data_IF_432349099114
#
_entry.id   IF_432349099114
#
_cell.length_a   1.000
_cell.length_b   1.000
_cell.length_c   1.000
_cell.angle_alpha   90.00
_cell.angle_beta   90.00
_cell.angle_gamma   90.00
#
_symmetry.space_group_name_H-M   'P 1'
#
loop_
_entity.id
_entity.type
_entity.pdbx_description
1 polymer ?
#
# COMPACT_ATOMS: atom_id res chain seq x y z
N UNK A 1 9.17 -11.06 -18.69
CA UNK A 1 7.70 -11.53 -18.44
C UNK A 1 7.71 -13.31 -19.04
N UNK A 2 7.01 -13.11 -19.88
CA UNK A 2 7.18 -14.73 -20.96
C UNK A 2 7.74 -15.47 -20.64
N UNK A 3 9.08 -15.30 -20.47
CA UNK A 3 9.77 -16.58 -20.35
C UNK A 3 9.81 -17.38 -18.44
N UNK A 4 9.11 -16.79 -18.11
CA UNK A 4 8.82 -16.87 -16.83
C UNK A 4 7.38 -18.22 -16.51
N UNK A 5 6.51 -17.50 -17.40
CA UNK A 5 5.29 -18.45 -17.20
C UNK A 5 5.54 -19.48 -17.99
N UNK A 6 6.07 -19.81 -19.24
CA UNK A 6 6.84 -20.87 -19.52
C UNK A 6 7.22 -22.12 -18.77
N UNK A 7 8.19 -21.70 -18.10
CA UNK A 7 8.98 -22.53 -16.94
C UNK A 7 8.08 -22.65 -15.82
N UNK A 8 6.99 -22.03 -15.47
CA UNK A 8 5.91 -22.16 -14.22
C UNK A 8 5.14 -23.57 -15.13
N UNK A 9 5.15 -23.03 -16.47
CA UNK A 9 4.07 -24.43 -17.16
C UNK A 9 4.81 -25.53 -17.49
N UNK A 10 5.93 -25.71 -17.66
CA UNK A 10 6.75 -27.00 -17.69
C UNK A 10 6.53 -27.48 -16.64
N UNK A 11 6.80 -26.92 -15.09
CA UNK A 11 6.96 -27.76 -13.89
C UNK A 11 5.70 -28.41 -13.50
N UNK A 12 4.81 -28.14 -13.83
CA UNK A 12 3.39 -28.68 -13.62
C UNK A 12 2.96 -29.79 -14.39
N UNK A 13 3.63 -30.01 -15.70
CA UNK A 13 3.48 -31.73 -16.55
C UNK A 13 4.57 -32.86 -16.08
N UNK A 14 3.96 -33.49 -14.91
CA UNK A 14 4.87 -34.97 -14.16
C UNK A 14 3.74 -35.67 -14.59
N UNK A 15 3.86 -36.50 -15.84
CA UNK A 15 3.49 -37.56 -16.54
C UNK A 15 3.29 -38.56 -15.59
N UNK A 16 1.82 -38.72 -14.58
CA UNK A 16 1.40 -40.10 -13.59
C UNK A 16 0.92 -39.99 -12.58
N UNK A 17 0.79 -38.72 -11.62
CA UNK A 17 0.34 -38.41 -11.12
C UNK A 17 -1.12 -37.11 -10.61
N UNK A 18 -2.49 -37.56 -11.03
CA UNK A 18 -3.63 -36.91 -11.01
C UNK A 18 -3.27 -35.82 -9.75
N UNK A 19 -3.16 -34.46 -9.77
CA UNK A 19 -3.15 -33.28 -9.19
C UNK A 19 -4.19 -33.67 -8.27
N UNK A 20 -3.52 -32.72 -7.09
CA UNK A 20 -4.65 -32.86 -5.75
C UNK A 20 -6.07 -32.21 -5.99
N UNK A 21 -6.04 -31.32 -6.76
CA UNK A 21 -6.94 -30.50 -7.56
C UNK A 21 -7.88 -31.67 -8.12
N UNK A 22 -7.39 -32.27 -9.19
CA UNK A 22 -8.12 -33.65 -9.61
C UNK A 22 -8.97 -34.11 -8.75
N UNK A 23 -8.08 -34.70 -7.85
CA UNK A 23 -8.67 -35.76 -7.22
C UNK A 23 -9.73 -34.90 -5.90
N UNK A 24 -9.94 -33.57 -5.24
CA UNK A 24 -10.54 -32.89 -4.97
C UNK A 24 -11.84 -32.75 -5.84
N UNK A 25 -11.84 -32.44 -6.88
CA UNK A 25 -12.94 -32.40 -7.91
C UNK A 25 -14.02 -33.91 -8.10
N UNK A 26 -13.08 -34.95 -8.58
CA UNK A 26 -13.27 -36.33 -8.30
C UNK A 26 -14.44 -36.94 -7.51
N UNK A 27 -13.61 -36.57 -6.13
CA UNK A 27 -13.83 -37.17 -5.03
C UNK A 27 -15.25 -35.92 -4.89
N UNK A 28 -15.17 -34.87 -5.13
CA UNK A 28 -16.54 -34.01 -4.72
C UNK A 28 -17.78 -34.37 -5.52
N UNK A 29 -17.26 -34.71 -6.65
CA UNK A 29 -18.91 -34.96 -7.95
C UNK A 29 -19.10 -36.34 -8.14
N UNK A 30 -17.92 -37.66 -7.17
CA UNK A 30 -18.28 -39.07 -6.50
C UNK A 30 -19.25 -38.53 -5.70
N UNK A 31 -19.02 -38.23 -4.55
CA UNK A 31 -20.37 -38.25 -3.07
C UNK A 31 -21.12 -37.32 -3.95
N UNK A 32 -21.40 -36.30 -4.88
CA UNK A 32 -22.45 -35.55 -5.07
C UNK A 32 -23.64 -36.90 -6.02
N UNK A 33 -23.16 -37.70 -6.62
CA UNK A 33 -23.85 -38.49 -7.88
C UNK A 33 -24.02 -39.73 -6.64
N UNK A 34 -23.19 -39.94 -5.56
CA UNK A 34 -23.95 -41.17 -4.74
C UNK A 34 -25.02 -40.67 -4.01
N UNK A 35 -25.36 -39.48 -3.90
CA UNK A 35 -26.57 -38.96 -3.02
C UNK A 35 -27.52 -39.50 -3.57
N UNK A 36 -28.75 -40.41 -2.76
CA UNK A 36 -29.90 -41.20 -3.30
C UNK A 36 -30.77 -40.46 -4.16
N UNK A 37 -31.80 -40.18 -5.18
CA UNK A 37 -32.54 -39.11 -5.56
C UNK A 37 -33.68 -38.93 -4.95
N UNK A 38 -33.58 -39.96 -4.35
CA UNK A 38 -34.95 -39.38 -3.13
C UNK A 38 -34.63 -38.77 -1.83
N UNK A 39 -33.43 -38.53 -1.67
CA UNK A 39 -33.26 -37.13 -0.76
C UNK A 39 -33.10 -36.01 -1.53
N UNK A 40 -32.78 -35.87 -2.72
CA UNK A 40 -32.55 -34.93 -3.70
C UNK A 40 -33.97 -34.30 -3.86
N UNK A 41 -35.11 -35.52 -4.04
CA UNK A 41 -36.39 -35.01 -4.12
C UNK A 41 -36.80 -34.66 -2.80
N UNK A 42 -36.85 -34.93 -1.64
CA UNK A 42 -37.57 -34.53 -0.43
C UNK A 42 -36.57 -33.19 0.49
N UNK A 43 -35.33 -32.83 -0.20
CA UNK A 43 -34.84 -31.51 0.20
C UNK A 43 -35.27 -30.93 -1.13
N UNK A 44 -35.77 -31.00 -2.23
CA UNK A 44 -36.36 -30.11 -3.38
C UNK A 44 -37.77 -29.37 -2.93
N UNK A 45 -38.39 -30.48 -2.27
CA UNK A 45 -39.90 -30.37 -2.32
C UNK A 45 -40.24 -30.04 -0.13
N UNK A 46 -39.02 -29.65 0.63
CA UNK A 46 -39.05 -28.93 1.77
C UNK A 46 -39.04 -27.60 1.85
N UNK A 47 -39.85 -26.50 2.28
CA UNK A 47 -39.82 -25.06 2.05
C UNK A 47 -38.34 -24.42 2.01
N UNK A 48 -37.87 -24.88 2.49
CA UNK A 48 -36.24 -24.63 2.53
C UNK A 48 -35.43 -24.75 1.32
N UNK A 49 -35.99 -26.06 0.75
CA UNK A 49 -35.26 -26.68 -0.63
C UNK A 49 -36.13 -25.39 -2.36
N UNK A 50 -36.86 -25.55 -1.43
CA UNK A 50 -38.07 -24.48 -2.61
C UNK A 50 -38.10 -23.19 -2.98
N UNK A 51 -37.20 -22.58 -1.53
CA UNK A 51 -37.43 -21.16 -1.27
C UNK A 51 -35.59 -20.96 -1.85
N UNK A 52 -34.50 -21.99 -1.70
CA UNK A 52 -32.74 -21.89 -2.57
C UNK A 52 -33.16 -22.58 -3.66
N UNK A 53 -34.29 -22.93 -3.96
CA UNK A 53 -34.41 -23.16 -5.96
C UNK A 53 -34.71 -22.01 -6.18
N UNK A 54 -35.82 -21.12 -5.86
CA UNK A 54 -36.23 -20.01 -6.50
C UNK A 54 -34.91 -19.21 -6.41
N UNK A 55 -34.13 -18.79 -5.36
CA UNK A 55 -32.88 -18.01 -5.45
C UNK A 55 -32.09 -18.16 -6.13
N UNK A 56 -31.87 -19.59 -6.92
CA UNK A 56 -30.73 -19.68 -7.62
C UNK A 56 -31.24 -19.47 -9.04
N UNK A 57 -33.14 -19.93 -9.38
CA UNK A 57 -33.72 -19.72 -10.59
C UNK A 57 -33.17 -17.81 -10.92
N UNK A 58 -33.80 -16.88 -9.66
CA UNK A 58 -33.64 -16.04 -9.96
C UNK A 58 -32.31 -15.52 -9.62
N UNK A 59 -31.09 -15.82 -9.22
CA UNK A 59 -29.81 -15.31 -9.70
C UNK A 59 -29.81 -16.22 -10.81
N UNK A 60 -29.78 -16.99 -11.59
CA UNK A 60 -29.23 -17.52 -12.89
C UNK A 60 -30.03 -16.52 -14.31
N UNK A 61 -31.29 -16.41 -13.62
CA UNK A 61 -32.11 -15.04 -14.61
C UNK A 61 -31.44 -13.57 -14.33
N UNK A 62 -31.04 -13.24 -13.51
CA UNK A 62 -30.00 -12.12 -13.16
C UNK A 62 -28.58 -12.05 -14.10
N UNK A 63 -27.98 -13.40 -13.68
CA UNK A 63 -26.51 -13.30 -14.88
C UNK A 63 -27.08 -13.40 -16.17
N UNK A 64 -28.30 -13.89 -16.80
CA UNK A 64 -28.64 -13.57 -18.04
C UNK A 64 -28.75 -12.12 -18.99
N UNK A 65 -29.48 -11.83 -18.12
CA UNK A 65 -29.71 -10.30 -18.25
C UNK A 65 -28.83 -9.34 -18.24
N UNK A 66 -27.92 -9.65 -17.29
CA UNK A 66 -26.19 -9.22 -17.55
C UNK A 66 -25.84 -9.12 -18.42
N UNK A 67 -25.74 -10.66 -19.03
CA UNK A 67 -24.81 -11.17 -19.95
C UNK A 67 -25.86 -10.60 -21.33
N UNK A 68 -27.03 -10.30 -21.38
CA UNK A 68 -27.43 -9.65 -22.62
C UNK A 68 -27.65 -8.14 -22.81
N UNK A 69 -27.51 -7.75 -21.57
CA UNK A 69 -27.09 -6.19 -21.31
C UNK A 69 -25.90 -6.00 -21.69
N UNK A 70 -25.02 -6.77 -21.34
CA UNK A 70 -23.69 -6.09 -21.27
C UNK A 70 -23.30 -6.28 -23.38
N UNK A 71 -23.64 -7.39 -23.74
CA UNK A 71 -24.18 -7.65 -25.46
C UNK A 71 -24.81 -6.53 -26.16
N UNK A 72 -26.08 -6.13 -25.36
CA UNK A 72 -26.35 -4.58 -26.24
C UNK A 72 -25.80 -3.54 -25.85
N UNK A 73 -24.90 -3.20 -24.58
CA UNK A 73 -23.96 -1.69 -24.40
C UNK A 73 -22.77 -2.24 -24.01
N UNK A 74 -22.14 -2.72 -25.04
CA UNK A 74 -20.55 -3.80 -24.65
C UNK A 74 -19.65 -2.32 -23.71
N UNK A 75 -20.13 -0.97 -24.21
CA UNK A 75 -18.89 0.08 -23.53
C UNK A 75 -19.67 0.43 -22.01
N UNK A 76 -20.71 0.19 -21.54
CA UNK A 76 -21.45 0.32 -20.32
C UNK A 76 -20.84 -1.46 -19.44
N UNK A 77 -20.74 -1.97 -19.92
CA UNK A 77 -20.28 -3.43 -19.27
C UNK A 77 -18.69 -3.39 -19.17
N UNK A 78 -18.05 -2.88 -20.11
CA UNK A 78 -16.41 -2.75 -20.16
C UNK A 78 -16.28 -1.67 -18.97
N UNK A 79 -16.69 -0.59 -18.85
CA UNK A 79 -17.04 0.52 -17.65
C UNK A 79 -17.19 -0.61 -16.40
N UNK A 80 -18.06 -1.19 -16.19
CA UNK A 80 -18.28 -1.55 -14.92
C UNK A 80 -17.35 -2.89 -14.72
N UNK A 81 -16.77 -3.73 -15.73
CA UNK A 81 -15.83 -4.38 -15.36
C UNK A 81 -14.40 -3.85 -15.14
N UNK A 82 -14.04 -2.72 -15.41
CA UNK A 82 -12.68 -1.93 -15.68
C UNK A 82 -12.86 -1.76 -13.93
N UNK A 83 -13.85 -1.01 -13.66
CA UNK A 83 -14.44 -0.88 -11.96
C UNK A 83 -14.43 -1.65 -11.48
N UNK A 84 -15.05 -3.07 -11.38
CA UNK A 84 -14.82 -4.31 -10.59
C UNK A 84 -13.32 -4.26 -10.45
N UNK A 85 -12.76 -4.60 -11.72
CA UNK A 85 -11.69 -5.04 -11.61
C UNK A 85 -10.65 -4.39 -11.02
N UNK A 86 -10.86 -3.24 -11.26
CA UNK A 86 -9.98 -1.79 -10.49
C UNK A 86 -10.44 -1.87 -8.95
N UNK A 87 -11.49 -2.27 -8.08
CA UNK A 87 -11.91 -2.68 -7.19
C UNK A 87 -11.65 -3.61 -6.54
N UNK A 88 -11.15 -4.74 -7.36
CA UNK A 88 -10.42 -6.22 -6.52
C UNK A 88 -9.20 -5.75 -6.68
N UNK A 89 -8.47 -5.33 -7.47
CA UNK A 89 -7.26 -4.84 -7.59
C UNK A 89 -6.58 -3.76 -6.16
N UNK A 90 -7.37 -3.31 -5.75
CA UNK A 90 -7.16 -2.10 -5.04
C UNK A 90 -7.02 -3.17 -3.28
N UNK A 91 -8.55 -3.31 -3.74
CA UNK A 91 -8.74 -4.16 -2.13
C UNK A 91 -7.28 -5.11 -2.40
N UNK A 92 -6.93 -5.98 -2.83
CA UNK A 92 -6.12 -6.91 -2.93
C UNK A 92 -4.26 -6.55 -2.45
N UNK A 93 -4.45 -5.00 -3.43
CA UNK A 93 -3.30 -4.46 -2.76
C UNK A 93 -3.95 -3.77 -1.20
N UNK A 94 -4.43 -3.43 -0.82
CA UNK A 94 -5.15 -2.64 0.48
C UNK A 94 -3.73 -2.70 1.63
N UNK A 95 -3.10 -2.12 1.90
CA UNK A 95 -1.98 -2.17 2.90
C UNK A 95 -2.86 -2.16 4.36
N UNK A 96 -2.08 -3.34 5.17
CA UNK A 96 -2.60 -3.52 6.46
C UNK A 96 -1.98 -2.64 7.44
N UNK A 97 -2.53 -2.73 9.03
CA UNK A 97 -1.56 -2.09 9.99
C UNK A 97 -0.38 -2.51 9.94
N UNK A 98 -0.10 -3.86 9.76
CA UNK A 98 1.48 -4.28 9.86
C UNK A 98 2.03 -3.50 8.81
N UNK A 99 2.03 -3.38 7.80
CA UNK A 99 2.60 -2.65 6.58
C UNK A 99 2.60 -1.57 6.90
N UNK A 100 1.87 -0.56 7.61
CA UNK A 100 1.96 0.88 8.34
C UNK A 100 3.45 1.01 9.56
N UNK A 101 3.24 0.03 10.09
CA UNK A 101 4.11 -0.01 11.34
C UNK A 101 5.44 -0.31 11.28
N UNK A 102 5.32 -1.32 10.24
CA UNK A 102 6.92 -1.58 9.14
C UNK A 102 7.38 -0.21 8.49
N UNK A 103 6.34 0.50 7.82
CA UNK A 103 6.98 1.83 7.35
C UNK A 103 7.65 3.08 7.83
N UNK A 104 6.68 3.21 9.48
CA UNK A 104 6.97 3.92 10.22
C UNK A 104 8.20 4.02 10.96
N UNK A 105 8.45 2.09 11.37
CA UNK A 105 9.70 2.02 11.87
C UNK A 105 11.02 2.15 10.63
N UNK A 106 10.64 2.12 9.62
CA UNK A 106 11.72 2.06 8.60
C UNK A 106 12.06 3.69 8.34
N UNK A 107 10.81 4.47 8.20
CA UNK A 107 11.10 5.91 8.38
C UNK A 107 11.74 7.00 9.54
N UNK A 108 11.26 5.94 10.65
CA UNK A 108 12.02 6.47 11.90
C UNK A 108 14.26 6.26 11.58
N UNK A 109 14.17 5.13 11.58
CA UNK A 109 15.35 4.58 11.16
C UNK A 109 15.99 5.16 10.21
N UNK A 110 15.42 5.53 8.94
CA UNK A 110 16.07 6.36 8.23
C UNK A 110 16.63 7.73 8.71
N UNK A 111 15.66 8.48 9.47
CA UNK A 111 15.63 9.53 9.94
C UNK A 111 16.74 9.81 11.34
N UNK A 112 16.91 8.69 11.95
CA UNK A 112 17.64 8.51 13.06
C UNK A 112 19.53 7.88 12.81
N UNK A 113 19.58 7.68 11.76
CA UNK A 113 20.53 7.49 10.53
C UNK A 113 21.77 9.13 10.40
N UNK A 114 20.78 10.39 9.97
CA UNK A 114 20.97 11.71 9.58
C UNK A 114 21.74 12.14 11.31
N UNK A 115 22.19 13.16 10.95
CA UNK A 115 22.23 14.21 12.19
C UNK A 115 21.22 15.03 12.05
N UNK A 116 20.84 15.72 13.67
CA UNK A 116 19.62 16.59 13.43
C UNK A 116 19.63 17.89 12.36
N UNK A 117 21.09 18.20 12.33
CA UNK A 117 21.29 19.13 11.82
C UNK A 117 21.15 19.26 10.13
N UNK A 118 21.04 17.99 9.89
CA UNK A 118 20.49 18.05 7.95
C UNK A 118 19.59 17.10 7.82
N UNK A 119 18.71 16.38 8.77
CA UNK A 119 17.47 15.70 8.20
C UNK A 119 16.07 17.49 8.39
N UNK A 120 15.45 16.70 7.75
CA UNK A 120 14.21 17.72 7.49
C UNK A 120 13.26 18.00 8.73
N UNK A 121 13.00 19.20 9.48
CA UNK A 121 12.64 18.71 10.91
C UNK A 121 10.84 18.87 10.72
N UNK A 122 10.43 19.18 9.41
CA UNK A 122 8.93 18.89 9.24
C UNK A 122 8.82 16.89 9.08
N UNK A 123 10.26 16.46 8.10
CA UNK A 123 9.56 15.04 8.31
C UNK A 123 10.01 14.43 9.87
N UNK A 124 11.07 15.23 10.71
CA UNK A 124 11.54 14.65 11.85
C UNK A 124 10.04 14.51 13.09
N UNK A 125 9.82 16.18 13.15
CA UNK A 125 8.77 16.34 13.71
C UNK A 125 7.09 15.37 13.46
N UNK A 126 6.89 15.06 12.29
CA UNK A 126 5.73 13.95 11.45
C UNK A 126 6.09 12.70 12.03
N UNK A 127 7.35 12.11 12.12
CA UNK A 127 7.15 11.00 12.35
C UNK A 127 7.62 10.74 14.32
N UNK A 128 8.08 11.79 14.63
CA UNK A 128 8.11 11.66 16.09
C UNK A 128 6.48 12.07 16.70
N UNK A 129 5.55 12.60 16.09
CA UNK A 129 4.44 12.59 16.54
C UNK A 129 3.43 11.28 16.51
N UNK A 130 3.87 10.35 15.30
CA UNK A 130 3.52 9.59 15.13
C UNK A 130 4.01 8.45 15.92
N UNK A 131 4.95 7.89 16.25
CA UNK A 131 6.13 7.06 17.12
C UNK A 131 5.69 7.56 18.35
N UNK A 132 4.98 8.88 18.89
CA UNK A 132 4.12 9.12 20.17
C UNK A 132 2.88 9.07 20.22
N UNK A 133 2.07 8.89 19.37
CA UNK A 133 0.67 8.52 19.30
C UNK A 133 0.75 6.61 19.54
N UNK A 134 1.17 5.89 18.63
CA UNK A 134 1.70 4.26 18.70
C UNK A 134 1.97 4.47 20.12
N UNK A 135 2.86 4.79 20.68
CA UNK A 135 3.61 4.46 21.76
C UNK A 135 2.32 4.80 23.02
N UNK A 136 1.46 5.48 22.98
CA UNK A 136 0.52 6.27 23.49
C UNK A 136 -0.75 4.79 23.40
N UNK A 137 -0.61 4.54 22.68
CA UNK A 137 -1.61 3.17 22.40
C UNK A 137 -3.00 3.68 21.83
N UNK A 138 -2.95 5.09 21.09
CA UNK A 138 -4.12 5.85 20.25
C UNK A 138 -3.93 5.68 19.17
N UNK A 139 -3.04 5.08 18.25
CA UNK A 139 -3.20 4.54 16.99
C UNK A 139 -4.38 3.95 16.45
N UNK A 140 -5.14 4.11 15.94
CA UNK A 140 -5.61 3.04 15.59
C UNK A 140 -5.43 3.03 14.03
N UNK A 141 -6.05 1.65 13.39
CA UNK A 141 -6.32 1.16 11.81
C UNK A 141 -7.54 0.73 11.71
N UNK A 142 -8.34 1.25 10.28
CA UNK A 142 -9.40 0.77 10.20
C UNK A 142 -9.21 0.38 8.30
N UNK A 143 -9.67 -0.91 7.85
CA UNK A 143 -9.77 -1.13 6.26
C UNK A 143 -11.34 -1.49 5.71
N UNK A 144 -11.31 -0.04 4.92
CA UNK A 144 -12.36 -0.26 4.18
C UNK A 144 -12.67 -0.78 2.78
N UNK A 145 -11.52 -1.95 2.61
CA UNK A 145 -11.65 -2.73 1.68
C UNK A 145 -10.70 -2.40 0.46
N UNK A 146 -11.11 -1.12 -0.48
CA UNK A 146 -10.47 -0.79 -1.34
C UNK A 146 -9.27 0.40 -0.68
N UNK A 147 -9.75 1.11 0.19
CA UNK A 147 -8.40 1.70 1.03
C UNK A 147 -8.37 1.41 2.74
N UNK A 148 -7.31 1.92 3.47
CA UNK A 148 -6.91 2.13 4.85
C UNK A 148 -6.95 3.16 4.87
N UNK A 149 -7.63 3.55 6.67
CA UNK A 149 -7.42 4.64 7.07
C UNK A 149 -6.28 4.49 8.80
N UNK A 150 -5.24 5.06 8.91
CA UNK A 150 -4.88 5.01 10.23
C UNK A 150 -5.49 6.34 10.81
N UNK A 151 -5.49 6.46 12.09
CA UNK A 151 -6.41 7.82 12.86
C UNK A 151 -5.72 7.47 14.14
N UNK A 152 -5.92 8.68 14.95
CA UNK A 152 -5.64 8.76 16.33
C UNK A 152 -7.12 8.76 17.21
N UNK A 153 -6.87 7.65 18.04
CA UNK A 153 -8.09 7.71 18.92
C UNK A 153 -7.79 8.80 20.43
N UNK A 154 -9.03 9.22 20.97
CA UNK A 154 -9.07 9.96 21.80
C UNK A 154 -8.47 9.19 22.82
N UNK A 155 -8.65 8.17 22.93
CA UNK A 155 -8.16 7.75 24.13
C UNK A 155 -7.58 6.36 24.15
N UNK A 156 -6.78 5.73 25.20
CA UNK A 156 -6.69 4.29 24.77
C UNK A 156 -7.57 3.42 25.41
N UNK A 157 -8.20 2.50 25.44
CA UNK A 157 -9.79 1.54 26.01
C UNK A 157 -8.67 0.87 27.21
N UNK A 158 -7.47 0.34 27.33
CA UNK A 158 -6.75 -0.32 27.90
C UNK A 158 -6.43 0.48 29.29
N UNK A 159 -5.84 1.59 29.02
CA UNK A 159 -5.36 2.31 29.80
C UNK A 159 -6.59 3.61 30.10
N UNK A 160 -7.29 4.28 29.66
CA UNK A 160 -8.11 5.09 29.92
C UNK A 160 -9.47 4.50 30.09
N UNK A 161 -10.11 3.33 30.92
CA UNK A 161 -11.35 3.10 31.52
C UNK A 161 -11.94 3.99 31.26
N UNK A 162 -11.70 5.36 32.13
CA UNK A 162 -13.12 6.65 32.67
C UNK A 162 -13.52 7.03 31.06
N UNK A 163 -12.56 7.25 30.38
CA UNK A 163 -12.38 7.60 28.87
C UNK A 163 -13.02 6.96 28.09
N UNK A 164 -13.43 5.89 27.99
CA UNK A 164 -13.93 4.62 27.52
C UNK A 164 -15.45 4.25 27.10
N UNK A 165 -15.61 4.50 28.93
CA UNK A 165 -17.19 4.39 29.32
C UNK A 165 -17.54 5.38 29.90
N UNK A 166 -17.56 6.95 29.56
CA UNK A 166 -17.75 7.85 29.15
C UNK A 166 -18.57 8.77 28.49
N UNK A 167 -19.94 8.43 27.77
CA UNK A 167 -20.25 8.76 26.53
C UNK A 167 -20.28 10.33 25.99
N UNK A 168 -19.96 11.06 26.99
CA UNK A 168 -19.92 12.74 27.05
C UNK A 168 -18.50 12.73 26.24
N UNK A 169 -17.50 11.93 26.45
CA UNK A 169 -16.24 11.88 26.17
C UNK A 169 -16.02 11.31 24.98
N UNK A 170 -16.86 10.63 23.92
CA UNK A 170 -16.55 10.25 23.16
C UNK A 170 -16.84 10.80 21.72
N UNK A 171 -15.53 11.27 20.96
CA UNK A 171 -16.01 12.14 19.84
C UNK A 171 -16.53 12.42 18.91
N UNK A 172 -17.43 13.53 18.15
CA UNK A 172 -18.40 13.66 17.04
C UNK A 172 -17.55 13.01 15.99
N UNK A 173 -18.09 12.41 15.54
CA UNK A 173 -17.79 11.70 13.38
C UNK A 173 -18.17 13.52 12.96
N UNK A 174 -17.91 14.63 13.08
CA UNK A 174 -17.65 15.28 12.61
C UNK A 174 -16.09 15.73 12.28
N UNK A 175 -15.63 15.48 13.64
CA UNK A 175 -14.36 15.68 14.13
C UNK A 175 -13.34 14.38 13.73
N UNK A 176 -13.77 13.65 12.64
CA UNK A 176 -13.08 11.86 12.18
C UNK A 176 -11.97 12.89 11.48
N UNK A 177 -12.39 13.69 10.38
CA UNK A 177 -11.38 13.93 9.57
C UNK A 177 -9.97 14.33 10.06
N UNK A 178 -10.27 15.48 11.54
CA UNK A 178 -9.17 15.97 11.81
C UNK A 178 -8.29 14.83 12.41
N UNK A 179 -8.80 13.84 12.74
CA UNK A 179 -7.90 12.45 13.26
C UNK A 179 -7.31 11.46 12.36
N UNK A 180 -7.52 11.82 11.06
CA UNK A 180 -6.96 11.06 10.11
C UNK A 180 -5.28 11.35 9.76
N UNK A 181 -4.76 10.01 10.06
CA UNK A 181 -3.24 10.61 10.11
C UNK A 181 -2.40 10.06 8.73
N UNK A 182 -2.70 9.15 8.48
CA UNK A 182 -2.81 8.63 6.92
C UNK A 182 -3.61 8.20 6.27
N UNK A 183 -3.66 7.93 4.95
CA UNK A 183 -4.60 6.98 3.85
C UNK A 183 -3.28 5.65 3.02
N UNK A 184 -3.59 4.84 3.78
CA UNK A 184 -3.57 3.53 2.86
C UNK A 184 -4.41 3.37 1.63
N UNK A 185 -2.87 3.33 0.41
CA UNK A 185 -3.80 3.34 -0.83
C UNK A 185 -2.94 2.31 -2.22
N UNK A 186 -3.13 1.29 -2.50
CA UNK A 186 -2.01 0.24 -3.56
C UNK A 186 -0.83 -0.10 -2.68
N UNK A 187 -1.55 -1.02 -1.88
CA UNK A 187 0.06 -1.08 -1.05
C UNK A 187 1.22 0.07 -0.20
N UNK A 188 0.71 1.66 -0.62
CA UNK A 188 1.29 2.81 -0.03
C UNK A 188 0.44 4.12 0.99
N UNK A 189 1.23 4.06 1.95
CA UNK A 189 0.78 5.00 2.58
C UNK A 189 0.91 6.52 2.67
N UNK A 190 0.46 7.20 1.72
CA UNK A 190 0.95 8.34 0.93
C UNK A 190 0.87 9.43 1.99
N UNK A 191 0.17 9.62 2.95
CA UNK A 191 0.83 11.11 3.82
C UNK A 191 2.15 10.89 4.04
N UNK A 192 2.41 9.89 4.61
CA UNK A 192 3.86 8.54 5.33
C UNK A 192 5.01 9.41 3.98
N UNK A 193 4.52 8.51 2.70
CA UNK A 193 5.61 9.10 1.70
C UNK A 193 5.71 10.13 1.26
N UNK A 194 4.51 11.34 1.60
CA UNK A 194 4.57 12.65 1.29
C UNK A 194 5.36 13.40 2.04
N UNK A 195 5.36 13.19 3.51
CA UNK A 195 6.07 13.65 4.14
C UNK A 195 7.68 13.34 4.85
N UNK A 196 7.92 11.99 4.08
CA UNK A 196 9.07 11.41 4.34
C UNK A 196 9.67 11.95 3.21
N UNK A 197 9.50 12.83 1.92
CA UNK A 197 10.04 12.99 0.65
C UNK A 197 11.17 14.21 0.96
N UNK A 198 12.18 14.49 0.48
CA UNK A 198 13.39 15.06 0.50
C UNK A 198 13.39 15.07 2.71
N UNK A 199 13.43 13.85 3.06
CA UNK A 199 13.51 13.94 4.45
C UNK A 199 15.10 13.82 4.63
N UNK A 200 16.14 13.78 4.18
CA UNK A 200 17.51 14.60 4.04
C UNK A 200 18.04 15.75 3.97
N UNK A 201 16.91 16.29 3.56
CA UNK A 201 16.78 18.10 2.73
C UNK A 201 16.60 18.72 4.21
N UNK A 202 17.55 19.46 5.42
CA UNK A 202 17.19 20.64 5.95
C UNK A 202 16.68 21.74 5.18
N UNK A 203 15.43 21.95 5.09
CA UNK A 203 15.01 23.23 4.50
C UNK A 203 14.92 24.46 5.21
N UNK A 204 15.23 24.07 6.67
CA UNK A 204 15.21 25.39 7.75
C UNK A 204 16.38 26.04 7.21
N UNK A 205 18.01 25.28 7.08
CA UNK A 205 19.22 25.94 6.81
C UNK A 205 19.08 26.53 5.48
N UNK A 206 18.29 26.83 4.32
CA UNK A 206 18.36 27.46 3.74
C UNK A 206 17.16 28.57 3.34
N UNK A 207 16.55 28.61 4.67
CA UNK A 207 15.23 29.85 4.84
C UNK A 207 15.87 31.18 4.84
N UNK A 208 16.63 31.90 5.00
CA UNK A 208 17.08 32.86 4.68
C UNK A 208 17.75 33.05 3.35
N UNK A 209 17.71 32.19 2.17
CA UNK A 209 18.09 32.43 0.89
C UNK A 209 17.03 33.02 -0.07
N UNK A 210 16.84 33.72 -0.73
CA UNK A 210 15.93 34.52 -1.69
C UNK A 210 15.56 32.69 -2.35
N UNK A 211 13.83 32.75 -2.59
CA UNK A 211 13.49 31.87 -3.29
C UNK A 211 13.53 31.07 -4.81
N UNK A 212 14.50 32.28 -5.24
CA UNK A 212 15.19 31.54 -6.38
C UNK A 212 16.24 30.38 -6.10
N UNK A 213 17.20 31.14 -5.50
CA UNK A 213 18.65 30.14 -5.12
C UNK A 213 17.85 28.85 -3.90
N UNK A 214 16.48 28.77 -3.27
CA UNK A 214 16.23 27.78 -2.80
C UNK A 214 16.18 26.17 -3.70
N UNK A 215 15.88 26.56 -4.66
CA UNK A 215 15.62 25.05 -5.69
C UNK A 215 16.11 25.56 -6.91
N UNK A 216 17.11 24.08 -6.89
CA UNK A 216 17.92 23.67 -8.07
C UNK A 216 17.15 23.17 -8.54
N UNK A 217 17.21 23.34 -10.06
CA UNK A 217 16.66 22.83 -11.28
C UNK A 217 17.58 21.84 -12.08
N UNK A 218 17.17 21.03 -12.47
CA UNK A 218 18.42 20.14 -13.35
C UNK A 218 19.00 20.72 -14.47
N UNK A 219 18.34 22.03 -15.01
CA UNK A 219 19.22 23.01 -15.99
C UNK A 219 20.38 23.79 -15.22
N UNK A 220 19.83 24.40 -14.07
CA UNK A 220 20.99 25.07 -13.04
C UNK A 220 22.06 23.99 -12.67
N UNK A 221 21.59 22.54 -12.38
CA UNK A 221 22.97 22.02 -12.34
C UNK A 221 23.16 21.09 -13.54
N UNK A 222 22.92 21.13 -14.93
CA UNK A 222 24.16 21.10 -16.04
C UNK A 222 23.91 22.17 -16.98
N UNK A 223 24.18 23.82 -16.16
CA UNK A 223 24.51 25.26 -16.70
C UNK A 223 25.83 24.59 -17.11
N UNK A 224 26.21 25.38 -18.30
CA UNK A 224 28.18 25.09 -18.54
C UNK A 224 28.49 26.04 -17.99
N UNK A 225 28.19 26.94 -16.94
CA UNK A 225 29.13 27.40 -15.67
C UNK A 225 29.27 26.57 -14.84
N UNK A 226 28.23 26.16 -14.21
CA UNK A 226 28.35 24.67 -13.08
C UNK A 226 28.99 23.42 -14.07
N UNK A 227 29.13 23.31 -14.95
CA UNK A 227 30.14 22.11 -15.37
C UNK A 227 31.11 22.67 -15.56
N UNK A 228 31.28 23.78 -15.82
CA UNK A 228 33.18 24.85 -16.03
C UNK A 228 33.67 24.66 -14.53
N UNK A 229 32.68 25.02 -13.23
CA UNK A 229 32.96 24.94 -12.04
C UNK A 229 33.60 23.30 -11.44
N UNK A 230 32.78 22.60 -11.79
CA UNK A 230 33.00 21.45 -11.65
C UNK A 230 34.50 20.68 -11.92
N UNK A 231 34.48 20.68 -13.80
CA UNK A 231 35.88 20.33 -14.25
C UNK A 231 37.43 21.10 -13.64
N UNK A 232 36.82 22.42 -13.19
CA UNK A 232 37.94 23.43 -12.15
C UNK A 232 38.47 22.78 -11.08
N UNK A 233 37.28 22.45 -10.08
CA UNK A 233 37.48 21.71 -9.23
C UNK A 233 37.78 20.62 -8.82
N UNK A 234 37.63 19.76 -10.35
CA UNK A 234 38.32 18.41 -10.12
C UNK A 234 38.95 17.71 -11.11
N UNK A 235 39.61 18.86 -11.24
CA UNK A 235 40.90 18.88 -12.77
C UNK A 235 42.03 18.40 -11.93
N UNK A 236 42.32 17.08 -12.29
CA UNK A 236 43.81 15.77 -11.57
C UNK A 236 44.76 17.11 -11.93
N UNK A 237 45.43 16.91 -10.40
CA UNK A 237 46.36 17.46 -10.22
C UNK A 237 47.66 16.64 -10.20
N UNK A 238 48.47 17.05 -11.96
CA UNK A 238 49.54 15.95 -12.12
C UNK A 238 50.90 16.71 -10.81
N UNK A 239 51.22 15.58 -10.29
CA UNK A 239 51.92 16.52 -9.55
C UNK A 239 53.36 16.17 -10.27
N UNK A 240 54.21 16.88 -10.49
CA UNK A 240 55.53 16.92 -10.89
C UNK A 240 56.46 16.38 -9.63
N UNK A 241 57.81 15.31 -10.58
CA UNK A 241 58.64 15.04 -9.44
C UNK A 241 59.25 15.90 -8.60
N UNK A 242 59.39 17.32 -9.23
CA UNK A 242 59.62 18.43 -8.30
C UNK A 242 59.11 19.18 -7.12
N UNK A 243 57.83 18.81 -6.85
CA UNK A 243 57.12 18.59 -5.95
C UNK A 243 57.16 17.82 -5.09
N UNK A 244 57.40 16.21 -5.20
CA UNK A 244 57.38 15.88 -4.34
C UNK A 244 59.09 15.69 -3.51
N UNK A 245 59.70 16.28 -3.81
CA UNK A 245 61.42 16.91 -3.19
C UNK A 245 61.08 17.56 -2.35
N UNK A 246 60.29 18.44 -2.62
CA UNK A 246 59.93 19.92 -1.55
C UNK A 246 59.03 19.12 -0.22
N UNK A 247 58.65 17.80 -0.07
CA UNK A 247 57.49 17.43 0.77
C UNK A 247 58.43 16.76 1.61
N UNK A 248 59.62 16.71 1.44
CA UNK A 248 60.09 15.62 2.00
C UNK A 248 61.65 16.35 2.99
N UNK A 249 61.40 17.49 2.86
CA UNK A 249 62.64 18.23 3.75
C UNK A 249 61.86 19.31 4.51
N UNK A 250 60.76 19.14 5.07
CA UNK A 250 59.53 19.59 6.11
C UNK A 250 59.95 19.54 7.22
#
# INVERSE_FOLDING_TARGET
>A
MAAVWRRLAEAAAVPGRPGLWARFTATATATAAAARPELRARLRDSRVGVWMWSLVADYREACKEIVVGARDNPWKASLYCLLLGGAATCAYYNPSEKSFQESLLESSNQLLVLSPLVRSCHADRHIQKLVTIKTQGRLRHVSLGVFSLVYTAPYDPDTSIYGAHCEYLRPRWSDFPDRVLDLGFLGKWWVLVSKMKDWDINDDEFAHLPAELRTVTPQDLHSAENERLFELKFKPIILREEDMQEGEGS
#
